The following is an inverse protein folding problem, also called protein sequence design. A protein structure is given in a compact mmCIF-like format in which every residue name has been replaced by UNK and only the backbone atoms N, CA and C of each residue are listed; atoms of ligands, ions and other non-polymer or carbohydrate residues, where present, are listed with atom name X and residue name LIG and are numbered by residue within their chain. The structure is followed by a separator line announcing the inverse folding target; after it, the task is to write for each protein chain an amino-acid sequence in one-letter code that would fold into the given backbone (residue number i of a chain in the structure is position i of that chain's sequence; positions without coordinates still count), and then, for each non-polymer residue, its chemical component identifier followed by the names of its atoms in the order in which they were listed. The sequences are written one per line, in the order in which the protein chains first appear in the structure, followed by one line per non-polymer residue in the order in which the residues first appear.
data_IF_969500104303
#
_entry.id   IF_969500104303
#
_cell.length_a   1.000
_cell.length_b   1.000
_cell.length_c   1.000
_cell.angle_alpha   90.00
_cell.angle_beta   90.00
_cell.angle_gamma   90.00
#
_symmetry.space_group_name_H-M   'P 1'
#
loop_
_entity.id
_entity.type
_entity.pdbx_description
1 polymer ?
#
# COMPACT_ATOMS: atom_id res chain seq x y z
N UNK A 1 6.57 -32.72 67.76
CA UNK A 1 5.50 -31.80 66.57
C UNK A 1 6.12 -31.29 65.40
N UNK A 2 5.97 -31.50 64.33
CA UNK A 2 6.64 -31.17 63.05
C UNK A 2 6.82 -29.95 62.78
N UNK A 3 7.50 -28.87 62.70
CA UNK A 3 7.94 -27.34 61.76
C UNK A 3 8.19 -28.00 60.17
N UNK A 4 7.39 -27.11 59.92
CA UNK A 4 7.62 -27.20 58.44
C UNK A 4 6.57 -25.85 57.39
N UNK A 5 7.97 -25.10 56.71
CA UNK A 5 8.41 -23.68 56.36
C UNK A 5 7.05 -23.09 55.84
N UNK A 6 7.09 -22.38 55.46
CA UNK A 6 6.21 -20.96 54.20
C UNK A 6 7.25 -21.61 53.43
N UNK A 7 6.35 -21.37 52.35
CA UNK A 7 6.37 -21.09 51.07
C UNK A 7 5.21 -20.82 50.27
N UNK A 8 4.30 -19.88 50.58
CA UNK A 8 3.35 -19.14 49.67
C UNK A 8 3.66 -19.15 48.29
N UNK A 9 3.71 -20.25 47.08
CA UNK A 9 3.78 -20.62 46.09
C UNK A 9 2.15 -19.95 45.38
N UNK A 10 2.22 -18.57 45.92
CA UNK A 10 1.17 -17.94 44.60
C UNK A 10 2.14 -18.08 43.25
N UNK A 11 2.29 -19.04 42.34
CA UNK A 11 2.60 -19.30 41.08
C UNK A 11 1.46 -17.62 40.21
N UNK A 12 2.30 -16.68 40.54
CA UNK A 12 1.72 -15.59 39.45
C UNK A 12 2.15 -16.38 38.06
N UNK A 13 1.30 -16.62 37.99
CA UNK A 13 0.52 -17.33 36.56
C UNK A 13 0.78 -15.82 35.92
N UNK A 14 1.60 -14.95 35.30
CA UNK A 14 1.56 -14.69 34.82
C UNK A 14 1.53 -15.17 33.07
N UNK A 15 0.31 -14.79 33.29
CA UNK A 15 -0.38 -15.20 31.44
C UNK A 15 -0.38 -13.81 31.01
N UNK A 16 1.17 -13.93 30.19
CA UNK A 16 1.36 -12.91 29.25
C UNK A 16 -0.11 -13.19 28.45
N UNK A 17 -0.52 -11.67 28.23
CA UNK A 17 -1.75 -11.65 27.37
C UNK A 17 -0.76 -11.06 25.57
N UNK A 18 -0.05 -12.59 24.94
CA UNK A 18 -0.23 -12.01 23.86
C UNK A 18 -1.23 -11.87 23.29
N UNK A 19 -1.23 -10.43 22.77
CA UNK A 19 -2.16 -9.68 21.83
C UNK A 19 -2.54 -10.80 20.91
N UNK A 20 -3.92 -11.59 20.72
CA UNK A 20 -3.85 -12.07 19.29
C UNK A 20 -4.60 -11.12 18.42
N UNK A 21 -3.97 -10.74 17.49
CA UNK A 21 -4.19 -9.68 16.77
C UNK A 21 -3.48 -9.75 15.24
N UNK A 22 -3.54 -10.28 15.05
CA UNK A 22 -3.30 -10.57 13.10
C UNK A 22 -2.92 -11.68 12.58
N UNK A 23 -2.17 -12.59 13.49
CA UNK A 23 -2.48 -14.15 12.79
C UNK A 23 -3.48 -14.68 13.10
N UNK A 24 -3.99 -15.22 11.78
CA UNK A 24 -4.78 -16.51 11.92
C UNK A 24 -4.44 -17.86 11.53
N UNK A 25 -3.47 -17.96 10.73
CA UNK A 25 -3.08 -18.99 10.17
C UNK A 25 -1.26 -18.60 9.98
N UNK A 26 -0.79 -19.85 10.09
CA UNK A 26 0.98 -20.16 9.88
C UNK A 26 1.17 -19.48 8.81
N UNK A 27 2.57 -18.26 8.32
CA UNK A 27 2.40 -18.03 7.33
C UNK A 27 3.89 -16.41 7.14
N UNK A 28 3.89 -16.02 5.90
CA UNK A 28 4.59 -14.34 6.12
C UNK A 28 3.39 -13.69 5.16
N UNK A 29 3.11 -12.61 5.99
CA UNK A 29 1.76 -11.87 5.56
C UNK A 29 2.36 -10.38 5.40
N UNK A 30 2.35 -9.45 4.03
CA UNK A 30 2.28 -8.25 4.21
C UNK A 30 2.14 -7.31 5.62
N UNK A 31 2.80 -6.37 5.80
CA UNK A 31 2.81 -5.69 7.03
C UNK A 31 2.24 -3.69 6.68
N UNK A 32 1.80 -3.11 7.58
CA UNK A 32 1.89 -1.88 6.52
C UNK A 32 3.04 -0.79 7.25
N UNK A 33 4.11 -1.81 7.42
CA UNK A 33 5.08 -0.72 7.84
C UNK A 33 6.17 -0.73 6.94
N UNK A 34 7.00 0.73 6.81
CA UNK A 34 8.56 0.63 5.96
C UNK A 34 7.99 0.31 4.53
N UNK A 35 6.76 0.80 3.88
CA UNK A 35 6.77 0.98 2.13
C UNK A 35 6.17 -0.15 2.24
N UNK A 36 5.65 -1.23 3.01
CA UNK A 36 5.59 -2.90 2.43
C UNK A 36 6.79 -3.20 1.90
N UNK A 37 7.77 -2.56 2.76
CA UNK A 37 9.44 -3.50 3.02
C UNK A 37 8.96 -4.56 4.33
N UNK A 38 8.54 -4.20 5.19
CA UNK A 38 8.11 -4.99 5.99
C UNK A 38 7.07 -6.94 5.71
N UNK A 39 7.11 -7.68 6.38
CA UNK A 39 5.95 -8.93 6.38
C UNK A 39 6.17 -8.96 7.97
N UNK A 40 5.00 -9.54 8.50
CA UNK A 40 5.06 -10.02 9.77
C UNK A 40 4.68 -11.59 9.29
N UNK A 41 5.16 -12.39 10.21
CA UNK A 41 6.17 -13.77 10.37
C UNK A 41 4.80 -14.44 11.27
N UNK A 42 4.14 -15.41 11.23
CA UNK A 42 3.25 -15.73 11.88
C UNK A 42 3.61 -17.64 12.10
N UNK A 43 3.69 -17.82 13.73
CA UNK A 43 4.33 -19.43 13.99
C UNK A 43 3.52 -19.79 14.91
N UNK A 44 3.65 -20.91 14.68
CA UNK A 44 2.84 -21.66 15.93
C UNK A 44 3.43 -21.76 16.94
N UNK A 45 2.23 -21.29 18.25
CA UNK A 45 3.28 -21.94 19.28
C UNK A 45 1.89 -22.36 20.43
N UNK A 46 2.61 -22.55 21.65
CA UNK A 46 1.83 -22.96 22.35
C UNK A 46 0.21 -22.26 23.02
N UNK A 47 -0.07 -21.98 23.03
CA UNK A 47 -1.54 -21.06 23.20
C UNK A 47 -1.70 -20.05 21.78
N UNK A 48 -1.33 -20.53 20.32
CA UNK A 48 -2.17 -19.79 19.34
C UNK A 48 -0.81 -19.01 18.40
N UNK A 49 -0.98 -18.14 17.67
CA UNK A 49 0.39 -18.09 17.30
C UNK A 49 1.14 -16.78 17.38
N UNK A 50 2.31 -17.15 17.23
CA UNK A 50 3.31 -15.90 17.53
C UNK A 50 3.81 -15.43 15.93
N UNK A 51 3.72 -13.95 16.41
CA UNK A 51 3.97 -12.97 15.57
C UNK A 51 5.19 -12.27 15.65
N UNK A 52 5.77 -11.90 14.64
CA UNK A 52 7.69 -11.41 14.00
C UNK A 52 7.25 -10.41 13.35
N UNK A 53 7.38 -9.35 13.17
CA UNK A 53 7.78 -8.40 13.01
C UNK A 53 8.77 -7.92 11.74
N UNK A 54 9.57 -8.02 10.75
CA UNK A 54 10.23 -8.21 9.97
C UNK A 54 10.40 -7.55 8.53
N UNK A 55 11.49 -6.61 8.39
CA UNK A 55 11.79 -5.94 7.29
C UNK A 55 12.89 -6.74 6.64
N UNK A 56 12.38 -6.40 5.08
CA UNK A 56 13.20 -6.83 4.38
C UNK A 56 14.73 -6.05 3.81
N UNK A 57 15.68 -6.51 3.41
CA UNK A 57 17.01 -5.53 3.24
C UNK A 57 16.78 -5.31 2.68
N UNK A 58 17.78 -3.63 2.30
CA UNK A 58 17.81 -2.65 1.54
C UNK A 58 17.15 -2.87 0.17
N UNK A 59 16.34 -2.13 -0.37
CA UNK A 59 16.34 -2.06 -1.79
C UNK A 59 14.93 -3.20 -1.98
N UNK A 60 15.08 -4.25 -0.91
CA UNK A 60 13.96 -4.78 -1.48
C UNK A 60 12.70 -5.20 -0.84
N UNK A 61 11.34 -5.44 -1.36
CA UNK A 61 10.14 -5.53 -0.65
C UNK A 61 9.73 -6.78 -0.99
N UNK A 62 8.68 -6.69 -0.22
CA UNK A 62 7.98 -8.52 0.32
C UNK A 62 6.89 -8.63 -0.84
N UNK A 63 7.11 -9.99 -1.63
CA UNK A 63 6.02 -10.43 -2.60
C UNK A 63 5.38 -11.03 -1.95
N UNK A 64 4.24 -10.96 -1.08
CA UNK A 64 2.96 -12.21 -0.83
C UNK A 64 2.73 -13.48 -1.49
N UNK A 65 2.77 -13.07 -3.36
CA UNK A 65 3.07 -14.25 -4.05
C UNK A 65 4.49 -15.18 -4.20
N UNK A 66 5.27 -14.67 -4.09
CA UNK A 66 6.34 -15.63 -3.41
C UNK A 66 6.67 -15.99 -2.32
N UNK A 67 6.39 -15.65 -1.25
CA UNK A 67 6.41 -15.23 0.04
C UNK A 67 7.67 -15.19 0.56
N UNK A 68 8.40 -14.23 -0.15
CA UNK A 68 10.11 -13.48 0.31
C UNK A 68 10.05 -12.22 -0.31
N UNK A 69 11.03 -11.62 0.39
CA UNK A 69 11.91 -10.18 -0.23
C UNK A 69 12.38 -10.22 -1.56
N UNK A 70 11.61 -9.66 -2.99
CA UNK A 70 12.04 -9.62 -4.03
C UNK A 70 12.27 -8.12 -3.99
N UNK A 71 13.66 -8.10 -5.35
CA UNK A 71 13.80 -6.61 -5.49
C UNK A 71 12.94 -6.29 -7.01
N UNK A 72 11.78 -5.75 -6.70
CA UNK A 72 10.65 -5.79 -7.90
C UNK A 72 10.29 -4.11 -7.51
N UNK A 73 10.65 -4.05 -9.33
CA UNK A 73 10.25 -2.18 -9.18
C UNK A 73 8.93 -2.35 -9.97
N UNK A 74 8.08 -3.30 -10.49
CA UNK A 74 7.55 -3.39 -11.61
C UNK A 74 5.94 -2.76 -10.88
N UNK A 75 5.82 -2.80 -9.96
CA UNK A 75 4.93 -2.65 -8.87
C UNK A 75 5.56 -1.49 -7.76
N UNK A 76 4.28 -0.89 -7.29
CA UNK A 76 4.79 -0.09 -5.65
C UNK A 76 3.83 -0.77 -4.98
N UNK A 77 3.90 -0.96 -3.37
CA UNK A 77 2.51 -1.32 -2.71
C UNK A 77 1.59 -0.43 -2.75
N UNK A 78 0.60 -0.33 -2.27
CA UNK A 78 -0.93 0.40 -2.05
C UNK A 78 -1.76 0.05 -0.95
N UNK A 79 -0.96 -0.07 0.48
CA UNK A 79 -1.83 -0.76 1.61
C UNK A 79 -3.02 -0.07 1.45
N UNK A 80 -3.49 1.67 1.18
CA UNK A 80 -4.51 1.99 1.89
C UNK A 80 -5.72 1.51 0.97
N UNK A 81 -5.56 0.67 -0.05
CA UNK A 81 -6.46 0.34 -0.91
C UNK A 81 -7.09 -0.80 -0.27
N UNK A 82 -8.53 -1.07 -0.31
CA UNK A 82 -9.22 -2.60 -0.17
C UNK A 82 -9.66 -3.20 -1.16
N UNK A 83 -8.74 -4.43 -1.44
CA UNK A 83 -9.38 -5.62 -3.21
C UNK A 83 -10.58 -6.31 -2.18
N UNK A 84 -11.85 -5.71 -2.85
CA UNK A 84 -12.67 -6.71 -2.95
C UNK A 84 -13.01 -7.58 -3.63
N UNK A 85 -12.31 -7.66 -4.54
CA UNK A 85 -11.92 -8.91 -5.48
C UNK A 85 -10.77 -9.09 -6.26
N UNK A 86 -10.25 -10.14 -7.01
CA UNK A 86 -9.31 -10.25 -7.49
C UNK A 86 -9.61 -9.48 -8.99
N UNK A 87 -8.46 -8.35 -9.27
CA UNK A 87 -8.53 -8.06 -11.13
C UNK A 87 -7.70 -6.89 -10.90
N UNK A 88 -7.84 -5.74 -12.33
CA UNK A 88 -7.45 -4.79 -12.40
C UNK A 88 -8.68 -3.56 -11.98
N UNK A 89 -7.92 -2.73 -11.58
CA UNK A 89 -9.04 -1.55 -11.37
C UNK A 89 -8.11 -0.43 -11.44
N UNK A 90 -9.21 0.94 -11.45
CA UNK A 90 -9.32 1.62 -11.37
C UNK A 90 -8.36 2.62 -10.64
N UNK A 91 -7.13 3.28 -10.67
CA UNK A 91 -6.08 4.10 -9.23
C UNK A 91 -6.89 5.40 -9.22
N UNK A 92 -8.01 5.52 -8.67
CA UNK A 92 -8.58 6.69 -8.19
C UNK A 92 -7.98 7.50 -7.72
N UNK A 93 -6.78 7.39 -6.94
CA UNK A 93 -5.70 8.52 -6.62
C UNK A 93 -4.60 9.07 -7.76
N UNK A 94 -4.71 8.18 -8.65
CA UNK A 94 -4.09 8.96 -10.54
C UNK A 94 -4.54 9.50 -10.80
N UNK A 95 -4.44 11.30 -11.48
CA UNK A 95 -5.37 11.97 -11.83
C UNK A 95 -5.20 12.24 -13.47
N UNK A 96 -4.17 10.86 -14.01
CA UNK A 96 -3.81 10.79 -15.21
C UNK A 96 -4.12 9.55 -15.93
N UNK A 97 -4.96 8.71 -14.99
CA UNK A 97 -4.88 7.39 -15.74
C UNK A 97 -3.40 6.69 -15.82
N UNK A 98 -2.33 7.19 -15.35
CA UNK A 98 -1.39 6.45 -16.01
C UNK A 98 -1.09 5.38 -14.65
N UNK A 99 -1.56 4.73 -14.08
CA UNK A 99 -1.55 3.42 -12.74
C UNK A 99 -2.68 3.24 -13.00
N UNK A 100 -2.70 2.05 -12.40
CA UNK A 100 -3.81 1.39 -12.16
C UNK A 100 -4.02 0.14 -10.69
N UNK A 101 -4.76 -0.03 -10.08
CA UNK A 101 -4.25 -1.08 -8.67
C UNK A 101 -4.87 -2.76 -9.44
N UNK A 102 -3.78 -3.21 -9.01
CA UNK A 102 -3.54 -4.77 -9.79
C UNK A 102 -3.74 -5.51 -8.41
N UNK A 103 -5.35 -6.29 -7.80
CA UNK A 103 -5.55 -6.82 -6.52
C UNK A 103 -5.14 -8.47 -7.00
N UNK A 104 -3.81 -9.03 -6.06
CA UNK A 104 -3.86 -10.24 -6.74
C UNK A 104 -3.79 -11.05 -5.75
N UNK A 105 -3.94 -12.17 -5.76
CA UNK A 105 -4.08 -13.53 -4.49
C UNK A 105 -2.84 -14.40 -4.07
N UNK A 106 -2.11 -14.22 -3.50
CA UNK A 106 -1.20 -14.74 -3.02
C UNK A 106 -1.25 -16.21 -2.40
N UNK A 107 -0.01 -16.27 -1.12
CA UNK A 107 -0.65 -17.84 -0.27
C UNK A 107 -1.48 -17.36 0.75
N UNK A 108 -2.28 -18.70 0.94
CA UNK A 108 -2.88 -18.58 2.44
C UNK A 108 -4.37 -18.05 1.47
N UNK A 109 -4.67 -17.84 0.17
CA UNK A 109 -6.13 -16.84 -0.23
C UNK A 109 -5.93 -14.89 0.08
N UNK A 110 -4.56 -14.65 0.12
CA UNK A 110 -4.52 -13.61 1.28
C UNK A 110 -4.71 -12.55 -0.13
N UNK A 111 -5.43 -11.62 -1.01
CA UNK A 111 -5.66 -10.82 -1.55
C UNK A 111 -5.19 -9.44 -1.02
N UNK A 112 -3.79 -8.78 -1.98
CA UNK A 112 -3.15 -7.46 -1.62
C UNK A 112 -3.37 -6.40 -3.12
N UNK A 113 -3.37 -5.05 -2.90
CA UNK A 113 -3.30 -4.31 -3.73
C UNK A 113 -1.77 -4.02 -4.08
N UNK A 114 -1.80 -3.99 -5.53
CA UNK A 114 -0.48 -3.13 -6.10
C UNK A 114 -0.82 -2.16 -6.88
N UNK A 115 0.36 -1.09 -7.34
CA UNK A 115 -0.02 0.05 -7.98
C UNK A 115 0.70 0.03 -9.03
N UNK A 116 0.64 -0.43 -10.22
CA UNK A 116 1.21 -0.38 -11.65
C UNK A 116 1.24 0.80 -12.55
N UNK A 117 2.48 1.03 -12.83
CA UNK A 117 2.36 2.54 -13.45
C UNK A 117 2.88 1.49 -14.77
N UNK A 118 1.74 2.95 -15.54
CA UNK A 118 1.91 2.01 -16.87
C UNK A 118 2.87 2.76 -17.80
N UNK A 119 3.41 2.15 -19.11
CA UNK A 119 4.39 2.95 -19.68
C UNK A 119 4.29 4.00 -20.29
N UNK A 120 5.40 4.92 -20.39
CA UNK A 120 5.54 6.30 -21.17
C UNK A 120 4.73 6.27 -22.49
N UNK A 121 3.78 7.33 -22.49
CA UNK A 121 2.87 7.17 -23.63
C UNK A 121 1.46 6.32 -23.70
N UNK A 122 1.32 5.86 -22.21
CA UNK A 122 0.06 4.49 -22.34
C UNK A 122 -0.57 5.40 -21.16
N UNK A 123 -2.22 4.76 -20.94
CA UNK A 123 -3.15 5.11 -19.90
C UNK A 123 -3.64 3.76 -19.59
N UNK A 124 -4.25 3.22 -18.88
CA UNK A 124 -4.88 2.26 -18.39
C UNK A 124 -6.12 2.68 -19.07
N UNK A 125 -7.09 1.29 -19.49
CA UNK A 125 -8.12 1.27 -20.04
C UNK A 125 -8.92 -0.32 -19.44
N UNK A 126 -9.68 -0.37 -18.71
CA UNK A 126 -10.54 -0.97 -17.74
C UNK A 126 -11.26 -2.11 -18.88
N UNK A 127 -12.18 -1.30 -20.04
CA UNK A 127 -13.02 -2.13 -20.62
C UNK A 127 -11.15 -3.19 -21.72
N UNK A 128 -10.46 -2.93 -21.45
CA UNK A 128 -9.10 -3.62 -22.34
C UNK A 128 -8.48 -4.49 -21.30
N UNK A 129 -8.43 -3.88 -19.70
CA UNK A 129 -8.23 -4.16 -18.65
C UNK A 129 -6.35 -4.03 -18.82
N UNK A 130 -5.90 -3.44 -19.96
CA UNK A 130 -4.40 -3.18 -19.87
C UNK A 130 -3.88 -1.75 -20.03
N UNK A 131 -2.95 -1.83 -20.01
CA UNK A 131 -2.19 0.30 -20.39
C UNK A 131 -1.97 0.30 -22.11
N UNK A 132 -3.39 0.87 -22.63
CA UNK A 132 -3.12 1.14 -24.09
C UNK A 132 -2.84 2.43 -24.36
N UNK A 133 -3.05 2.86 -25.69
CA UNK A 133 -1.79 4.34 -26.06
C UNK A 133 -2.56 5.51 -26.02
N UNK A 134 -2.55 7.07 -25.03
CA UNK A 134 -3.01 7.71 -25.22
C UNK A 134 -4.01 8.59 -26.03
N UNK A 135 -2.94 8.28 -27.33
CA UNK A 135 -3.60 8.90 -28.46
C UNK A 135 -4.76 8.28 -28.88
N UNK A 136 -5.06 6.72 -28.36
CA UNK A 136 -5.98 6.33 -29.10
C UNK A 136 -7.86 6.52 -28.16
N UNK A 137 -6.96 6.25 -26.47
CA UNK A 137 -7.38 6.37 -25.34
C UNK A 137 -7.66 7.74 -24.79
N UNK A 138 -8.04 8.28 -24.37
CA UNK A 138 -8.40 9.71 -23.26
C UNK A 138 -8.79 9.26 -21.91
N UNK A 139 -8.05 9.76 -21.09
CA UNK A 139 -8.45 9.56 -20.00
C UNK A 139 -9.45 11.07 -19.42
N UNK A 140 -10.53 10.59 -18.80
CA UNK A 140 -11.49 11.15 -18.67
C UNK A 140 -11.63 11.67 -17.13
N UNK A 141 -10.36 11.57 -16.03
CA UNK A 141 -10.90 12.10 -14.98
C UNK A 141 -10.30 13.41 -14.99
N UNK A 142 -11.08 14.16 -14.38
CA UNK A 142 -11.05 15.58 -13.86
C UNK A 142 -9.46 15.41 -13.00
N UNK A 143 -8.27 16.03 -12.83
CA UNK A 143 -7.70 16.49 -12.36
C UNK A 143 -7.77 17.25 -10.73
N UNK A 144 -7.62 16.34 -9.43
CA UNK A 144 -7.92 16.55 -8.95
C UNK A 144 -6.95 17.84 -8.05
N UNK A 145 -8.11 19.00 -8.25
CA UNK A 145 -7.10 20.17 -7.69
C UNK A 145 -7.01 20.03 -6.17
N UNK A 146 -6.04 19.97 -6.22
CA UNK A 146 -5.53 20.56 -4.52
C UNK A 146 -5.66 21.65 -3.95
N UNK A 147 -7.26 21.09 -3.73
CA UNK A 147 -7.81 22.99 -3.23
C UNK A 147 -6.87 23.09 -1.60
N UNK A 148 -5.63 23.98 -1.87
CA UNK A 148 -4.81 24.33 -0.80
C UNK A 148 -5.38 25.38 -0.07
N UNK A 149 -5.76 24.89 1.12
CA UNK A 149 -6.49 26.03 1.80
C UNK A 149 -5.74 26.84 2.25
N UNK A 150 -5.47 27.93 1.29
CA UNK A 150 -4.66 28.93 1.15
C UNK A 150 -6.29 30.23 1.71
N UNK A 151 -6.02 30.04 3.23
CA UNK A 151 -6.67 31.11 3.96
C UNK A 151 -6.45 32.39 3.43
N UNK A 152 -6.05 32.86 2.84
CA UNK A 152 -5.18 34.43 2.09
C UNK A 152 -6.01 34.29 0.33
N UNK A 153 -7.55 34.25 0.23
CA UNK A 153 -7.86 34.97 -1.05
C UNK A 153 -7.10 35.75 -2.05
N UNK A 154 -6.40 35.01 -3.15
CA UNK A 154 -5.59 36.34 -4.04
C UNK A 154 -6.98 36.67 -4.57
N UNK A 155 -7.69 37.79 -5.05
CA UNK A 155 -8.59 38.79 -5.57
C UNK A 155 -8.00 38.21 -7.00
N UNK A 156 -8.84 37.67 -7.53
CA UNK A 156 -9.25 36.72 -8.90
C UNK A 156 -10.06 38.45 -9.66
N UNK A 157 -9.63 39.47 -9.81
CA UNK A 157 -10.17 40.04 -11.15
C UNK A 157 -8.97 40.69 -11.81
N UNK A 158 -9.16 40.42 -13.32
CA UNK A 158 -8.41 40.88 -14.13
C UNK A 158 -7.00 40.11 -14.62
N UNK A 159 -7.71 38.94 -15.21
CA UNK A 159 -6.88 37.91 -15.89
C UNK A 159 -7.29 38.21 -17.47
N UNK A 160 -7.14 39.43 -18.30
CA UNK A 160 -7.33 39.50 -19.77
C UNK A 160 -6.35 38.17 -20.11
N UNK A 161 -7.02 37.59 -20.99
CA UNK A 161 -6.18 36.15 -21.71
C UNK A 161 -5.96 37.12 -22.91
N UNK A 162 -4.45 36.77 -23.13
CA UNK A 162 -3.41 36.99 -24.06
C UNK A 162 -3.08 35.79 -24.47
N UNK A 163 -3.86 35.29 -25.80
CA UNK A 163 -2.99 34.29 -26.83
C UNK A 163 -1.45 34.52 -27.06
N UNK A 164 -0.38 33.56 -26.88
CA UNK A 164 0.88 33.37 -27.30
C UNK A 164 1.29 32.24 -27.17
N UNK A 165 1.73 32.07 -28.90
CA UNK A 165 2.17 31.04 -29.14
C UNK A 165 3.57 30.92 -28.71
N UNK A 166 4.22 29.53 -28.37
CA UNK A 166 5.29 28.66 -28.31
C UNK A 166 6.68 29.28 -27.44
N UNK A 167 6.46 28.04 -26.57
CA UNK A 167 7.72 28.18 -25.83
C UNK A 167 8.44 28.78 -24.35
N UNK A 168 8.30 28.39 -23.76
CA UNK A 168 9.22 28.59 -22.11
C UNK A 168 8.44 29.38 -21.24
N UNK A 169 7.89 28.43 -20.10
CA UNK A 169 7.38 29.56 -18.78
C UNK A 169 8.85 29.66 -18.09
N UNK A 170 9.45 30.55 -18.25
CA UNK A 170 10.28 30.46 -16.92
C UNK A 170 9.95 31.59 -15.50
N UNK A 171 9.59 30.77 -14.26
CA UNK A 171 9.24 31.52 -13.28
C UNK A 171 10.32 32.74 -12.72
N UNK A 172 9.91 33.95 -12.75
CA UNK A 172 10.92 34.75 -11.87
C UNK A 172 9.70 35.32 -10.98
N UNK A 173 10.18 35.50 -9.75
CA UNK A 173 9.20 35.78 -8.56
C UNK A 173 8.30 36.95 -8.68
#
# INVERSE_FOLDING_TARGET
MTRKWLFIITCLLSQGVSKAGQCTSQGRFPNQYDECRGFTMCISGAAGYMEYNLTCPETFIFSHIENLCTNVTSYKCFPDYNCTAVGNFEADSTENCRAFISCVEGISGLVAPRLIECPQGTVFNLTENSCVNETLHKCNKSPKVLTVLINHVPKFSEIKWILADHDVLRLTM
#
